data_IF_736310751022
#
_entry.id   IF_736310751022
#
_cell.length_a   1.000
_cell.length_b   1.000
_cell.length_c   1.000
_cell.angle_alpha   90.00
_cell.angle_beta   90.00
_cell.angle_gamma   90.00
#
_symmetry.space_group_name_H-M   'P 1'
#
loop_
_entity.id
_entity.type
_entity.pdbx_description
1 polymer ?
#
# COMPACT_ATOMS: atom_id res chain seq x y z
N UNK A 1 -33.66 52.74 8.94
CA UNK A 1 -32.92 52.92 7.48
C UNK A 1 -31.70 52.24 8.14
N UNK A 2 -30.70 51.20 7.12
CA UNK A 2 -29.37 50.86 7.13
C UNK A 2 -29.13 49.56 7.35
N UNK A 3 -29.40 48.61 6.41
CA UNK A 3 -28.84 47.63 6.11
C UNK A 3 -27.79 47.06 7.14
N UNK A 4 -28.40 45.55 7.56
CA UNK A 4 -27.88 44.08 7.78
C UNK A 4 -27.21 44.07 6.38
N UNK A 5 -25.77 43.93 6.27
CA UNK A 5 -24.99 43.19 5.03
C UNK A 5 -25.01 41.57 5.76
N UNK A 6 -25.82 41.18 4.71
CA UNK A 6 -25.80 39.36 4.50
C UNK A 6 -24.67 39.38 3.64
N UNK A 7 -23.91 39.05 4.61
CA UNK A 7 -22.60 38.11 3.94
C UNK A 7 -23.31 36.19 3.58
N UNK A 8 -24.32 36.53 2.63
CA UNK A 8 -23.87 35.33 2.00
C UNK A 8 -22.72 34.66 1.29
N UNK A 9 -22.12 33.19 2.15
CA UNK A 9 -21.19 33.06 1.79
C UNK A 9 -21.55 32.20 0.49
N UNK A 10 -21.16 32.47 -0.75
CA UNK A 10 -21.22 31.95 -1.72
C UNK A 10 -20.98 30.19 -1.45
N UNK A 11 -21.39 29.41 -1.22
CA UNK A 11 -21.22 27.79 -1.22
C UNK A 11 -20.98 27.56 -2.60
N UNK A 12 -19.74 27.29 -2.58
CA UNK A 12 -19.12 26.88 -4.17
C UNK A 12 -19.53 25.30 -4.39
N UNK A 13 -20.51 25.42 -5.48
CA UNK A 13 -21.11 24.29 -5.66
C UNK A 13 -19.93 23.18 -5.84
N UNK A 14 -19.87 21.94 -5.32
CA UNK A 14 -18.62 21.03 -5.50
C UNK A 14 -18.58 20.36 -6.78
N UNK A 15 -17.92 20.15 -7.32
CA UNK A 15 -17.47 19.52 -8.43
C UNK A 15 -17.45 18.01 -8.20
N UNK A 16 -18.79 17.40 -8.11
CA UNK A 16 -19.40 16.23 -8.01
C UNK A 16 -18.46 15.01 -9.08
N UNK A 17 -18.05 15.36 -9.81
CA UNK A 17 -16.76 14.59 -11.25
C UNK A 17 -15.96 14.61 -10.92
N UNK A 18 -15.19 15.48 -10.05
CA UNK A 18 -13.53 15.73 -9.59
C UNK A 18 -13.86 14.81 -8.39
N UNK A 19 -15.17 15.33 -7.38
CA UNK A 19 -14.69 14.32 -6.08
C UNK A 19 -14.88 12.53 -6.58
N UNK A 20 -15.92 12.21 -7.41
CA UNK A 20 -15.86 10.84 -7.65
C UNK A 20 -15.18 10.14 -8.61
N UNK A 21 -14.16 10.83 -9.07
CA UNK A 21 -12.75 11.04 -9.75
C UNK A 21 -11.48 10.75 -8.56
N UNK A 22 -11.28 11.33 -7.94
CA UNK A 22 -10.44 11.91 -7.10
C UNK A 22 -11.09 10.37 -5.89
N UNK A 23 -12.16 10.23 -5.35
CA UNK A 23 -12.33 8.83 -4.11
C UNK A 23 -12.03 7.42 -5.17
N UNK A 24 -12.17 7.55 -6.45
CA UNK A 24 -11.56 6.51 -7.23
C UNK A 24 -10.13 6.06 -7.01
N UNK A 25 -9.73 6.86 -7.25
CA UNK A 25 -7.92 7.68 -7.35
C UNK A 25 -7.01 7.20 -6.15
N UNK A 26 -8.05 7.83 -5.06
CA UNK A 26 -7.68 7.53 -3.68
C UNK A 26 -8.40 6.01 -3.09
N UNK A 27 -9.26 5.74 -3.45
CA UNK A 27 -9.96 4.23 -3.10
C UNK A 27 -10.35 4.33 -1.49
N UNK A 28 -11.05 5.80 -1.21
CA UNK A 28 -11.58 6.06 -0.10
C UNK A 28 -13.50 6.06 -0.31
N UNK A 29 -13.66 5.45 -2.22
CA UNK A 29 -15.25 5.61 -1.90
C UNK A 29 -16.01 5.54 -1.21
N UNK A 30 -16.03 4.07 -0.24
CA UNK A 30 -16.98 3.91 1.07
C UNK A 30 -16.78 4.67 1.43
N UNK A 31 -16.04 4.95 2.22
CA UNK A 31 -15.58 6.59 3.03
C UNK A 31 -16.53 7.85 2.68
N UNK A 32 -16.21 7.55 1.30
CA UNK A 32 -16.99 9.35 0.59
C UNK A 32 -18.67 8.43 0.92
N UNK A 33 -19.09 7.39 0.49
CA UNK A 33 -20.42 6.88 0.74
C UNK A 33 -21.32 7.31 2.40
N UNK A 34 -20.52 7.08 2.66
CA UNK A 34 -20.48 6.83 4.26
C UNK A 34 -20.56 8.38 4.97
N UNK A 35 -19.82 9.27 4.45
CA UNK A 35 -19.70 10.33 5.08
C UNK A 35 -20.92 11.52 4.11
N UNK A 36 -21.27 11.23 2.80
CA UNK A 36 -22.44 11.77 2.28
C UNK A 36 -24.18 11.08 2.84
N UNK A 37 -23.99 10.01 3.32
CA UNK A 37 -25.65 10.05 4.36
C UNK A 37 -25.48 10.84 5.30
N UNK A 38 -24.65 11.46 5.97
CA UNK A 38 -24.79 12.64 6.77
C UNK A 38 -24.99 13.94 6.61
N UNK A 39 -24.21 14.23 5.35
CA UNK A 39 -23.73 15.55 4.58
C UNK A 39 -24.84 16.23 3.42
N UNK A 40 -25.05 14.67 3.44
CA UNK A 40 -26.31 15.09 1.31
C UNK A 40 -25.46 16.04 -0.01
N UNK A 41 -24.40 15.65 -0.26
CA UNK A 41 -22.85 16.13 -0.41
C UNK A 41 -23.38 16.07 -2.29
N UNK A 42 -23.86 14.99 -2.18
CA UNK A 42 -24.10 14.46 -3.45
C UNK A 42 -25.26 14.51 -4.19
N UNK A 43 -25.63 14.54 -5.18
CA UNK A 43 -26.80 14.61 -6.03
C UNK A 43 -27.19 12.85 -5.95
N UNK A 44 -28.92 12.58 -6.14
CA UNK A 44 -29.01 11.27 -5.70
C UNK A 44 -28.83 10.22 -6.63
N UNK A 45 -28.10 10.49 -7.94
CA UNK A 45 -27.81 9.99 -8.83
C UNK A 45 -26.43 9.51 -8.88
N UNK A 46 -25.72 10.08 -8.36
CA UNK A 46 -24.31 9.93 -7.58
C UNK A 46 -24.10 8.88 -6.60
N UNK A 47 -25.23 9.36 -5.41
CA UNK A 47 -25.47 8.92 -4.46
C UNK A 47 -25.79 7.18 -4.64
N UNK A 48 -26.87 6.94 -5.46
CA UNK A 48 -26.87 5.78 -5.89
C UNK A 48 -25.97 4.60 -6.47
N UNK A 49 -24.90 5.41 -7.37
CA UNK A 49 -23.69 5.24 -7.74
C UNK A 49 -22.84 4.46 -6.58
N UNK A 50 -22.85 5.26 -5.97
CA UNK A 50 -21.39 5.04 -4.59
C UNK A 50 -22.41 4.03 -4.18
N UNK A 51 -23.69 3.73 -3.69
CA UNK A 51 -24.95 2.69 -3.03
C UNK A 51 -24.14 1.21 -3.82
N UNK A 52 -24.27 0.99 -4.85
CA UNK A 52 -24.24 -0.41 -6.07
C UNK A 52 -22.58 -0.32 -5.75
N UNK A 53 -21.74 0.75 -6.01
CA UNK A 53 -20.34 0.23 -5.75
C UNK A 53 -19.98 -0.27 -4.61
N UNK A 54 -20.71 0.51 -3.33
CA UNK A 54 -20.19 -0.44 -1.31
C UNK A 54 -20.80 -1.63 -1.24
N UNK A 55 -21.88 -2.09 -1.93
CA UNK A 55 -22.69 -3.22 -2.24
C UNK A 55 -21.65 -4.07 -2.69
N UNK A 56 -21.40 -3.83 -4.15
CA UNK A 56 -20.39 -4.88 -4.93
C UNK A 56 -19.15 -5.25 -4.05
N UNK A 57 -18.32 -4.29 -3.71
CA UNK A 57 -17.21 -3.93 -3.02
C UNK A 57 -17.20 -4.92 -1.38
N UNK A 58 -18.57 -4.72 -0.52
CA UNK A 58 -18.84 -5.71 0.16
C UNK A 58 -19.03 -7.48 -0.22
N UNK A 59 -19.87 -7.56 -1.24
CA UNK A 59 -20.00 -9.04 -1.88
C UNK A 59 -18.77 -9.36 -1.72
N UNK A 60 -17.95 -8.99 -2.92
CA UNK A 60 -16.23 -9.20 -3.17
C UNK A 60 -15.59 -9.10 -1.82
N UNK A 61 -15.52 -8.61 -1.02
CA UNK A 61 -15.17 -8.74 0.34
C UNK A 61 -14.97 -10.31 1.11
N UNK A 62 -16.57 -10.52 0.93
CA UNK A 62 -16.98 -11.06 1.94
C UNK A 62 -16.00 -12.76 0.89
N UNK A 63 -16.55 -12.83 -0.37
CA UNK A 63 -15.93 -13.58 -1.33
C UNK A 63 -14.43 -14.29 -1.03
N UNK A 64 -13.35 -13.03 -1.21
CA UNK A 64 -12.25 -12.96 -0.47
C UNK A 64 -12.11 -13.84 0.37
N UNK A 65 -12.43 -13.16 1.89
CA UNK A 65 -12.70 -13.52 3.28
C UNK A 65 -12.90 -15.27 3.25
N UNK A 66 -13.81 -15.72 1.91
CA UNK A 66 -14.21 -17.26 1.92
C UNK A 66 -12.99 -18.02 1.32
N UNK A 67 -12.76 -17.25 0.20
CA UNK A 67 -11.29 -18.21 -0.49
C UNK A 67 -10.00 -18.21 0.14
N UNK A 68 -9.63 -17.08 1.13
CA UNK A 68 -8.35 -16.93 1.85
C UNK A 68 -8.76 -17.26 2.89
N UNK A 69 -9.75 -17.70 3.91
CA UNK A 69 -9.62 -19.08 4.76
C UNK A 69 -9.39 -20.30 4.03
N UNK A 70 -9.80 -20.27 3.20
CA UNK A 70 -9.60 -21.95 2.22
C UNK A 70 -8.04 -22.01 2.43
N UNK A 71 -7.71 -20.69 1.76
CA UNK A 71 -6.33 -21.15 1.21
C UNK A 71 -5.23 -21.27 2.78
N UNK A 72 -5.55 -20.05 3.79
CA UNK A 72 -4.62 -20.44 4.44
C UNK A 72 -5.12 -21.97 5.39
N UNK A 73 -5.86 -22.41 5.19
CA UNK A 73 -6.06 -23.90 5.94
C UNK A 73 -5.42 -24.69 5.26
N UNK A 74 -5.24 -24.92 4.11
CA UNK A 74 -4.61 -25.41 3.16
C UNK A 74 -2.77 -25.50 3.39
N UNK A 75 -2.46 -24.31 3.32
CA UNK A 75 -1.09 -23.83 3.99
C UNK A 75 -0.49 -24.38 5.05
N UNK A 76 -1.83 -24.18 6.68
CA UNK A 76 -2.03 -24.56 7.75
C UNK A 76 -1.22 -26.51 7.66
N UNK A 77 -2.16 -27.23 6.90
CA UNK A 77 -2.20 -28.49 6.39
C UNK A 77 -0.69 -28.59 5.96
N UNK A 78 -0.59 -28.03 5.27
CA UNK A 78 0.85 -28.28 4.83
C UNK A 78 2.34 -28.36 5.23
N UNK A 79 2.10 -26.90 6.75
CA UNK A 79 2.82 -27.09 7.78
C UNK A 79 3.30 -25.97 7.60
N UNK A 80 2.88 -24.71 6.39
CA UNK A 80 3.50 -23.63 5.76
C UNK A 80 3.10 -22.33 7.02
N UNK A 81 3.90 -21.79 7.53
CA UNK A 81 3.31 -20.39 8.34
C UNK A 81 2.99 -19.37 7.23
N UNK A 82 1.94 -19.29 7.58
CA UNK A 82 1.74 -18.09 6.38
C UNK A 82 1.07 -16.84 7.01
N UNK A 83 1.03 -15.64 6.89
CA UNK A 83 0.58 -14.14 7.40
C UNK A 83 -0.12 -13.91 6.15
N UNK A 84 -1.29 -13.60 7.11
CA UNK A 84 -2.45 -12.59 6.70
C UNK A 84 -1.77 -11.30 6.11
N UNK A 85 -1.68 -10.68 5.53
CA UNK A 85 -0.92 -9.24 4.79
C UNK A 85 -2.27 -7.92 4.36
N UNK A 86 -1.21 -7.07 4.83
CA UNK A 86 -1.87 -5.93 4.57
C UNK A 86 -3.40 -5.51 4.05
N UNK A 87 -3.86 -5.50 3.03
CA UNK A 87 -5.26 -4.72 2.83
C UNK A 87 -6.41 -5.60 3.52
N UNK A 88 -6.51 -6.61 3.72
CA UNK A 88 -7.51 -7.68 4.54
C UNK A 88 -6.85 -7.39 5.94
N UNK A 89 -5.68 -7.54 6.48
CA UNK A 89 -5.13 -7.56 7.77
C UNK A 89 -5.83 -5.82 8.31
N UNK A 90 -5.27 -5.04 7.48
CA UNK A 90 -5.85 -3.80 8.23
C UNK A 90 -7.37 -3.50 8.25
N UNK A 91 -8.39 -4.38 7.09
CA UNK A 91 -9.62 -4.10 7.32
C UNK A 91 -10.27 -4.64 8.52
N UNK A 92 -9.80 -6.17 8.68
CA UNK A 92 -10.00 -6.72 10.14
C UNK A 92 -9.47 -5.90 11.83
N UNK A 93 -8.35 -5.69 11.34
CA UNK A 93 -7.78 -5.07 12.85
C UNK A 93 -7.57 -3.87 13.25
N UNK A 94 -7.82 -3.12 12.52
CA UNK A 94 -8.23 -1.20 12.53
C UNK A 94 -9.14 -0.90 12.46
N UNK A 95 -10.22 -0.89 11.44
CA UNK A 95 -11.21 -0.66 10.98
C UNK A 95 -12.57 -1.23 11.96
N UNK A 96 -13.02 -0.18 12.63
CA UNK A 96 -14.38 -0.92 13.60
C UNK A 96 -15.63 -1.14 12.72
N UNK A 97 -15.83 -0.99 11.25
CA UNK A 97 -16.30 -1.39 10.01
C UNK A 97 -15.64 -1.26 9.26
N UNK A 98 -15.49 -2.67 8.39
CA UNK A 98 -14.43 -3.67 7.46
C UNK A 98 -15.06 -2.98 6.31
N UNK A 99 -16.30 -2.25 6.49
CA UNK A 99 -16.70 -1.98 4.63
C UNK A 99 -16.58 -0.62 4.47
N UNK A 100 -15.85 0.13 5.21
CA UNK A 100 -15.04 1.44 4.95
C UNK A 100 -14.27 0.97 3.96
N UNK A 101 -13.31 0.00 4.19
CA UNK A 101 -11.85 0.27 3.26
C UNK A 101 -12.23 -0.69 2.11
N UNK A 102 -11.72 0.21 0.89
CA UNK A 102 -12.10 -0.29 -0.39
C UNK A 102 -10.80 -1.40 -0.61
N UNK A 103 -11.49 -2.98 -1.26
CA UNK A 103 -11.30 -4.00 -1.77
C UNK A 103 -10.07 -3.57 -2.08
N UNK A 104 -9.10 -4.59 -2.05
CA UNK A 104 -7.96 -4.66 -2.54
C UNK A 104 -7.21 -6.10 -3.12
N UNK A 105 -6.39 -6.62 -3.64
CA UNK A 105 -6.05 -7.54 -3.91
C UNK A 105 -5.40 -7.83 -2.37
N UNK A 106 -5.53 -9.47 -2.24
CA UNK A 106 -5.26 -10.31 -1.30
C UNK A 106 -4.36 -10.39 -1.01
N UNK A 107 -2.87 -10.12 -0.30
CA UNK A 107 -1.69 -10.36 0.36
C UNK A 107 -1.62 -11.10 1.71
N UNK A 108 -0.55 -12.31 0.58
CA UNK A 108 -0.55 -13.34 1.59
C UNK A 108 0.89 -13.91 1.95
N UNK A 109 1.89 -13.58 3.04
CA UNK A 109 3.24 -13.61 2.91
C UNK A 109 3.32 -14.55 4.21
N UNK A 110 4.32 -15.81 2.87
CA UNK A 110 5.45 -16.70 3.73
C UNK A 110 6.44 -16.39 3.86
N UNK A 111 7.96 -17.58 4.40
CA UNK A 111 9.23 -17.49 4.82
C UNK A 111 9.67 -17.66 3.26
N UNK A 112 10.79 -17.19 2.67
CA UNK A 112 11.64 -17.34 1.61
C UNK A 112 11.93 -18.65 1.79
N UNK A 113 12.36 -19.84 2.61
CA UNK A 113 12.31 -20.98 2.63
C UNK A 113 10.96 -21.87 2.16
N UNK A 114 10.10 -21.21 2.17
CA UNK A 114 8.56 -22.04 2.03
C UNK A 114 7.95 -21.31 0.87
N UNK A 115 8.56 -20.52 0.06
CA UNK A 115 7.90 -20.32 -1.22
C UNK A 115 8.20 -21.90 -2.01
N UNK A 116 9.03 -22.37 -2.03
CA UNK A 116 8.51 -23.53 -3.62
C UNK A 116 7.75 -24.31 -2.79
N UNK A 117 7.30 -24.69 -1.45
CA UNK A 117 6.13 -25.71 -1.43
C UNK A 117 5.17 -25.29 -0.90
N UNK A 118 4.48 -23.96 -0.91
CA UNK A 118 3.83 -22.89 -1.66
C UNK A 118 3.14 -23.03 -2.68
N UNK A 119 4.37 -23.18 -3.41
CA UNK A 119 3.81 -22.95 -5.15
C UNK A 119 3.41 -23.66 -5.03
N UNK A 120 3.54 -25.59 -4.50
CA UNK A 120 2.76 -26.76 -4.85
C UNK A 120 1.54 -27.07 -4.48
N UNK A 121 1.19 -26.02 -2.97
CA UNK A 121 -0.08 -25.85 -2.41
C UNK A 121 -1.02 -24.99 -3.22
N UNK A 122 -0.15 -24.11 -3.66
CA UNK A 122 -1.49 -23.19 -4.93
C UNK A 122 -1.41 -23.61 -6.24
N UNK A 123 -0.68 -24.34 -6.80
CA UNK A 123 -1.13 -25.58 -8.26
C UNK A 123 -2.08 -25.97 -7.88
N UNK A 124 -2.39 -26.63 -6.85
CA UNK A 124 -3.21 -27.89 -6.27
C UNK A 124 -4.57 -27.13 -5.86
N UNK A 125 -4.54 -25.83 -5.13
CA UNK A 125 -5.86 -24.67 -5.70
C UNK A 125 -6.18 -24.50 -6.51
N UNK A 126 -5.31 -24.39 -8.13
CA UNK A 126 -5.67 -24.20 -9.04
C UNK A 126 -5.16 -22.89 -9.63
N UNK A 127 -4.34 -22.07 -8.77
CA UNK A 127 -4.00 -21.09 -8.94
C UNK A 127 -2.71 -21.42 -10.28
N UNK A 128 -2.92 -20.25 -11.17
CA UNK A 128 -1.67 -19.88 -12.45
C UNK A 128 -1.28 -18.64 -12.03
N UNK A 129 -0.51 -18.73 -13.18
CA UNK A 129 0.93 -17.71 -13.43
C UNK A 129 1.19 -17.66 -14.51
N UNK A 130 2.33 -17.03 -15.18
CA UNK A 130 2.72 -17.36 -16.13
C UNK A 130 4.29 -18.48 -16.12
N UNK A 131 4.54 -18.43 -14.79
CA UNK A 131 5.28 -19.38 -13.93
C UNK A 131 4.58 -20.25 -13.68
N UNK A 132 3.49 -20.72 -13.52
CA UNK A 132 2.26 -21.93 -12.71
C UNK A 132 1.72 -22.30 -14.12
N UNK A 133 2.44 -22.48 -15.28
CA UNK A 133 1.69 -23.18 -16.38
C UNK A 133 1.22 -24.91 -15.96
N UNK A 134 0.04 -24.93 -15.85
CA UNK A 134 0.15 -26.60 -15.67
C UNK A 134 0.75 -27.51 -16.52
N UNK A 135 1.00 -27.12 -17.82
CA UNK A 135 1.50 -27.59 -18.78
C UNK A 135 3.24 -27.80 -18.99
N UNK A 136 3.90 -27.60 -17.71
CA UNK A 136 5.32 -27.50 -17.56
C UNK A 136 5.57 -28.27 -16.61
N UNK A 137 6.84 -29.19 -17.01
CA UNK A 137 7.14 -30.53 -16.08
C UNK A 137 7.94 -29.85 -14.70
N UNK A 138 7.44 -30.28 -13.66
CA UNK A 138 7.94 -29.59 -12.14
C UNK A 138 9.22 -29.64 -12.13
N UNK A 139 10.37 -29.83 -12.41
CA UNK A 139 11.42 -29.88 -12.88
C UNK A 139 12.06 -28.90 -13.44
N UNK A 140 10.88 -28.07 -14.33
CA UNK A 140 11.16 -26.49 -14.98
C UNK A 140 10.24 -25.57 -14.03
N UNK A 141 9.40 -25.86 -13.49
CA UNK A 141 8.54 -24.80 -12.34
C UNK A 141 9.45 -25.11 -11.11
N UNK A 142 9.98 -25.52 -10.48
CA UNK A 142 11.52 -25.67 -9.80
C UNK A 142 12.36 -24.68 -10.31
N UNK A 143 13.10 -25.32 -11.43
CA UNK A 143 14.24 -24.17 -11.79
C UNK A 143 13.66 -22.63 -11.77
N UNK A 144 12.17 -22.30 -12.27
CA UNK A 144 11.99 -21.18 -12.63
C UNK A 144 11.72 -20.40 -10.97
N UNK A 145 11.04 -20.48 -10.09
CA UNK A 145 11.47 -20.58 -8.72
C UNK A 145 12.67 -20.08 -7.76
N UNK A 146 13.63 -21.22 -8.39
CA UNK A 146 14.82 -21.19 -7.82
C UNK A 146 15.59 -19.68 -8.27
N UNK A 147 15.39 -19.66 -9.71
CA UNK A 147 15.91 -18.04 -10.32
C UNK A 147 14.84 -17.16 -10.01
N UNK A 148 13.61 -17.14 -9.42
CA UNK A 148 12.86 -15.78 -9.13
C UNK A 148 13.30 -15.58 -7.59
N UNK A 149 13.56 -16.47 -6.97
CA UNK A 149 14.15 -16.42 -5.53
C UNK A 149 16.02 -16.10 -5.38
N UNK A 150 16.40 -16.76 -6.38
CA UNK A 150 17.72 -15.53 -6.88
C UNK A 150 17.69 -14.23 -6.92
N UNK A 151 16.46 -13.58 -7.53
CA UNK A 151 16.54 -11.92 -7.17
C UNK A 151 16.15 -11.54 -6.03
N UNK A 152 17.16 -10.79 -5.66
CA UNK A 152 17.11 -10.29 -4.50
C UNK A 152 16.20 -9.14 -4.14
N UNK A 153 15.58 -8.71 -5.36
CA UNK A 153 14.76 -7.64 -5.51
C UNK A 153 13.20 -7.86 -5.69
N UNK A 154 13.17 -9.36 -6.21
CA UNK A 154 11.36 -9.66 -5.86
C UNK A 154 11.36 -10.65 -5.11
N UNK A 155 9.97 -10.16 -4.37
CA UNK A 155 9.80 -10.34 -3.23
C UNK A 155 8.17 -10.39 -3.31
N UNK A 156 7.87 -10.47 -4.57
CA UNK A 156 6.27 -11.02 -4.58
C UNK A 156 5.62 -11.48 -6.06
N UNK A 157 5.01 -12.45 -6.15
CA UNK A 157 4.21 -13.14 -7.54
C UNK A 157 2.66 -13.09 -7.19
N UNK A 158 2.32 -12.10 -8.20
CA UNK A 158 0.96 -12.01 -8.24
C UNK A 158 0.28 -13.19 -9.17
N UNK A 159 -0.26 -14.55 -8.49
CA UNK A 159 -1.36 -15.20 -8.82
C UNK A 159 -2.62 -15.52 -8.51
N UNK A 160 -3.54 -16.31 -9.53
CA UNK A 160 -5.19 -16.20 -9.68
C UNK A 160 -5.44 -17.35 -9.86
N UNK A 161 -6.57 -17.50 -9.36
CA UNK A 161 -7.43 -19.02 -9.90
C UNK A 161 -8.72 -17.96 -10.23
N UNK A 162 -9.86 -18.89 -10.43
CA UNK A 162 -11.05 -17.89 -10.96
C UNK A 162 -11.85 -18.12 -9.78
N UNK A 163 -11.25 -17.87 -8.21
CA UNK A 163 -11.79 -17.42 -7.07
C UNK A 163 -11.14 -16.28 -6.82
N UNK A 164 -9.97 -15.76 -6.93
CA UNK A 164 -9.24 -15.08 -5.80
C UNK A 164 -7.81 -14.50 -7.08
N UNK A 165 -7.95 -13.62 -6.56
CA UNK A 165 -6.39 -12.88 -7.24
C UNK A 165 -5.42 -12.65 -5.80
N UNK A 166 -4.30 -13.38 -5.69
CA UNK A 166 -3.40 -13.22 -4.73
C UNK A 166 -2.32 -12.50 -4.89
N UNK A 167 -1.56 -11.76 -4.50
CA UNK A 167 -0.14 -11.00 -4.46
C UNK A 167 0.71 -11.89 -3.38
N UNK A 168 1.15 -13.15 -4.07
CA UNK A 168 2.10 -14.02 -2.91
C UNK A 168 3.44 -13.54 -2.59
N UNK A 169 3.63 -13.79 -1.12
CA UNK A 169 5.07 -13.03 -0.61
C UNK A 169 5.71 -13.60 -0.29
N UNK A 170 7.10 -13.38 0.10
CA UNK A 170 8.20 -13.80 0.90
C UNK A 170 9.15 -12.84 1.01
N UNK A 171 8.60 -11.57 1.46
CA UNK A 171 9.27 -10.54 1.68
C UNK A 171 8.40 -9.04 1.73
N UNK A 172 9.06 -8.04 2.28
CA UNK A 172 8.21 -6.61 2.70
C UNK A 172 8.86 -5.53 1.62
N UNK A 173 9.90 -5.90 0.88
CA UNK A 173 10.50 -4.70 0.58
C UNK A 173 11.76 -5.30 -0.66
N UNK A 174 11.69 -4.32 -1.71
CA UNK A 174 12.80 -4.90 -2.48
C UNK A 174 14.38 -4.55 -2.01
N UNK A 175 15.31 -4.62 -2.26
CA UNK A 175 16.61 -4.37 -1.68
C UNK A 175 16.85 -3.22 -2.40
N UNK A 176 16.06 -2.26 -3.19
CA UNK A 176 16.85 -1.44 -3.52
C UNK A 176 16.19 -0.24 -3.05
N UNK A 177 15.55 -0.69 -1.89
CA UNK A 177 15.11 0.71 -1.04
C UNK A 177 15.72 0.45 0.43
N UNK A 178 16.25 1.86 0.16
CA UNK A 178 17.18 2.63 1.29
C UNK A 178 17.08 2.08 2.86
N UNK A 179 15.84 2.04 2.93
CA UNK A 179 15.60 1.87 4.69
C UNK A 179 15.54 -0.10 4.89
N UNK A 180 16.18 -0.46 6.21
CA UNK A 180 16.25 -1.63 6.43
C UNK A 180 14.75 -1.77 7.35
N UNK A 181 14.32 -3.12 7.47
CA UNK A 181 13.32 -3.74 8.27
C UNK A 181 13.87 -5.34 8.36
N UNK A 182 14.01 -5.84 9.40
CA UNK A 182 14.07 -7.17 9.51
C UNK A 182 13.53 -8.01 9.39
N UNK A 183 12.63 -8.21 8.73
CA UNK A 183 11.12 -8.61 8.33
C UNK A 183 11.25 -10.08 8.37
N UNK A 184 12.19 -10.94 9.23
CA UNK A 184 12.07 -12.27 9.78
C UNK A 184 11.36 -12.53 11.28
N UNK A 185 11.82 -10.95 11.89
CA UNK A 185 11.84 -10.78 12.96
C UNK A 185 9.61 -10.93 13.34
N UNK A 186 9.08 -10.53 11.85
CA UNK A 186 7.56 -10.39 12.02
C UNK A 186 6.72 -11.73 12.30
N UNK A 187 7.60 -12.58 12.10
CA UNK A 187 6.89 -14.18 11.41
C UNK A 187 7.35 -14.55 13.48
N UNK A 188 8.75 -14.45 14.01
CA UNK A 188 9.05 -14.69 15.54
C UNK A 188 7.81 -13.59 16.33
N UNK A 189 7.61 -12.75 15.80
CA UNK A 189 6.12 -11.77 16.65
C UNK A 189 4.99 -12.66 16.53
N UNK A 190 4.35 -12.80 15.13
CA UNK A 190 3.35 -13.57 14.87
C UNK A 190 2.54 -14.57 15.85
N UNK A 191 1.31 -13.90 16.07
CA UNK A 191 0.35 -15.51 16.77
C UNK A 191 -0.79 -15.70 16.09
N UNK A 192 -1.02 -16.93 16.71
CA UNK A 192 -2.47 -17.53 15.97
C UNK A 192 -3.81 -16.44 16.64
N UNK A 193 -4.39 -15.79 15.58
CA UNK A 193 -5.43 -15.16 16.41
C UNK A 193 -6.85 -15.46 15.33
N UNK A 194 -7.79 -15.41 15.82
CA UNK A 194 -9.33 -15.50 14.64
C UNK A 194 -8.97 -14.70 13.77
N UNK A 195 -9.61 -14.90 12.63
CA UNK A 195 -9.80 -13.94 11.40
C UNK A 195 -11.12 -15.27 11.10
N UNK A 196 -12.64 -14.45 10.99
CA UNK A 196 -13.94 -15.15 10.78
C UNK A 196 -14.34 -16.88 11.16
N UNK A 197 -13.83 -17.20 12.37
CA UNK A 197 -14.35 -18.16 13.07
C UNK A 197 -13.26 -19.29 12.64
N UNK A 198 -11.87 -18.93 11.97
CA UNK A 198 -10.85 -20.25 11.97
C UNK A 198 -9.27 -19.12 12.75
N UNK A 199 -8.39 -19.73 13.20
CA UNK A 199 -7.13 -19.51 13.84
C UNK A 199 -5.82 -19.34 12.22
N UNK A 200 -5.67 -18.21 12.37
CA UNK A 200 -4.58 -17.79 11.12
C UNK A 200 -3.12 -16.86 11.87
N UNK A 201 -2.43 -17.38 11.07
CA UNK A 201 -0.95 -16.23 11.74
C UNK A 201 -1.11 -15.12 11.41
N UNK A 202 -1.49 -13.83 12.49
CA UNK A 202 -1.25 -12.32 12.32
C UNK A 202 -0.40 -11.74 12.98
N UNK A 203 0.34 -10.96 12.73
CA UNK A 203 1.55 -9.85 13.87
C UNK A 203 0.82 -9.19 14.39
N UNK A 204 1.56 -8.83 15.36
CA UNK A 204 1.61 -8.18 16.22
C UNK A 204 0.98 -6.48 16.01
N UNK A 205 0.98 -5.43 16.40
CA UNK A 205 0.11 -4.20 16.19
C UNK A 205 1.21 -3.44 15.84
N UNK A 206 3.08 -3.72 16.77
CA UNK A 206 3.78 -3.08 16.14
C UNK A 206 4.28 -3.21 14.81
N UNK A 207 4.43 -4.88 14.28
CA UNK A 207 4.65 -5.06 13.33
C UNK A 207 3.86 -4.48 12.01
N UNK A 208 2.09 -5.28 12.66
CA UNK A 208 1.17 -4.03 11.92
C UNK A 208 1.38 -2.67 11.50
N UNK A 209 1.98 -1.87 12.18
CA UNK A 209 2.14 -0.50 12.23
C UNK A 209 3.58 -0.51 11.16
N UNK A 210 4.91 -1.17 11.46
CA UNK A 210 5.89 -1.17 10.66
C UNK A 210 5.40 -1.40 9.08
N UNK A 211 4.58 -2.59 8.63
CA UNK A 211 4.17 -3.20 7.69
C UNK A 211 3.51 -1.83 6.72
N UNK A 212 2.70 -0.79 7.75
CA UNK A 212 2.05 0.02 7.44
C UNK A 212 2.92 1.41 6.39
N UNK A 213 3.85 1.68 7.30
CA UNK A 213 4.82 2.58 6.93
C UNK A 213 5.69 1.99 6.26
N UNK A 214 6.03 0.96 5.83
CA UNK A 214 6.46 0.59 5.16
C UNK A 214 6.10 0.43 3.61
N UNK A 215 4.93 -0.17 3.45
CA UNK A 215 3.95 -0.07 2.39
C UNK A 215 3.47 1.19 2.01
N UNK A 216 2.66 1.91 2.72
CA UNK A 216 2.22 3.21 2.29
C UNK A 216 2.90 3.86 3.12
N UNK A 217 4.25 4.38 3.54
CA UNK A 217 5.62 5.10 3.65
C UNK A 217 5.99 5.15 2.23
N UNK A 218 6.93 4.10 2.90
CA UNK A 218 7.80 3.45 2.21
C UNK A 218 8.02 3.31 0.73
N UNK A 219 7.27 2.11 -0.05
CA UNK A 219 6.62 2.21 -1.35
C UNK A 219 5.86 2.99 -1.71
N UNK A 220 4.88 3.11 -1.43
CA UNK A 220 3.85 4.03 -2.19
C UNK A 220 3.80 5.51 -1.43
N UNK A 221 4.66 5.86 -0.98
CA UNK A 221 4.98 7.30 -0.55
C UNK A 221 4.03 8.42 -0.02
N UNK A 222 3.42 7.56 0.82
CA UNK A 222 1.85 8.25 1.10
C UNK A 222 0.69 8.79 -0.38
N UNK A 223 0.67 8.64 -1.53
CA UNK A 223 0.44 9.18 -2.28
C UNK A 223 -1.23 8.82 -2.77
N UNK A 224 -1.76 8.32 -1.57
CA UNK A 224 -3.56 8.25 -1.95
C UNK A 224 -3.21 8.48 -0.48
N UNK A 225 -4.96 8.85 -0.35
CA UNK A 225 -5.71 9.33 0.92
C UNK A 225 -6.01 7.72 1.41
N UNK A 226 -6.30 6.48 1.15
CA UNK A 226 -6.50 5.42 1.70
C UNK A 226 -5.22 4.97 2.72
N UNK A 227 -4.27 5.40 2.10
CA UNK A 227 -2.98 5.32 3.40
C UNK A 227 -3.18 6.04 4.64
N UNK A 228 -3.48 6.98 4.90
CA UNK A 228 -3.79 8.13 5.90
C UNK A 228 -5.12 7.86 6.69
N UNK A 229 -6.03 7.27 5.66
CA UNK A 229 -6.97 6.46 6.46
C UNK A 229 -6.78 5.42 7.15
N UNK A 230 -6.25 4.01 6.90
CA UNK A 230 -5.66 3.21 7.19
C UNK A 230 -4.59 3.67 8.94
N UNK A 231 -3.56 4.37 8.43
CA UNK A 231 -2.68 5.38 9.33
C UNK A 231 -3.90 5.90 10.75
N UNK A 232 -4.70 6.62 10.36
CA UNK A 232 -5.82 7.09 11.03
C UNK A 232 -6.93 6.14 11.58
N UNK A 233 -6.52 5.06 11.28
CA UNK A 233 -7.85 3.93 11.83
C UNK A 233 -6.67 3.15 13.06
N UNK A 234 -5.19 3.38 12.56
CA UNK A 234 -4.77 2.70 13.55
C UNK A 234 -4.70 3.59 14.71
N UNK A 235 -4.29 4.67 14.35
CA UNK A 235 -4.04 5.45 15.61
C UNK A 235 -5.29 5.42 16.48
N UNK A 236 -6.58 5.54 15.98
CA UNK A 236 -7.95 5.57 16.61
C UNK A 236 -7.84 3.49 18.41
N UNK A 237 -7.04 2.91 17.27
CA UNK A 237 -7.03 1.80 17.62
C UNK A 237 -5.94 1.08 18.84
N UNK A 238 -5.12 1.95 18.25
CA UNK A 238 -3.74 1.05 18.94
C UNK A 238 -3.04 2.27 19.38
N UNK A 239 -3.27 4.01 19.35
CA UNK A 239 -2.62 4.87 19.78
C UNK A 239 -1.65 4.58 20.76
N UNK A 240 -2.46 4.56 22.43
CA UNK A 240 -2.29 4.27 23.82
C UNK A 240 -1.90 2.97 24.09
N UNK A 241 -1.38 1.79 23.40
CA UNK A 241 -0.31 0.87 23.22
C UNK A 241 0.63 0.56 22.85
N UNK A 242 0.95 1.76 22.10
CA UNK A 242 2.31 1.44 21.66
C UNK A 242 3.21 2.63 22.22
N UNK A 243 4.54 2.13 22.62
CA UNK A 243 5.71 3.05 22.95
C UNK A 243 6.24 4.11 21.75
N UNK A 244 5.73 4.77 21.39
CA UNK A 244 6.30 6.29 20.50
C UNK A 244 7.75 6.40 20.36
N UNK A 245 7.93 7.04 21.91
CA UNK A 245 9.65 6.87 21.72
C UNK A 245 10.41 5.92 21.04
N UNK A 246 9.94 4.34 21.55
CA UNK A 246 10.51 3.65 21.09
C UNK A 246 10.51 3.48 19.50
N UNK A 247 9.32 3.28 19.06
CA UNK A 247 9.41 3.83 17.53
C UNK A 247 9.98 4.80 17.14
N UNK A 248 10.11 6.19 17.35
CA UNK A 248 11.06 6.97 17.09
C UNK A 248 12.78 6.64 16.30
N UNK A 249 13.03 5.64 18.13
CA UNK A 249 14.38 5.53 17.89
C UNK A 249 14.60 4.17 16.49
N UNK A 250 13.91 3.49 16.52
CA UNK A 250 13.26 2.07 15.64
C UNK A 250 13.36 2.68 14.40
N UNK A 251 12.45 4.13 13.94
CA UNK A 251 12.24 4.68 12.98
C UNK A 251 13.77 4.94 12.13
N UNK A 252 14.25 5.68 13.01
CA UNK A 252 16.00 6.18 12.67
C UNK A 252 16.61 5.49 12.18
N UNK A 253 16.58 4.19 13.16
CA UNK A 253 17.67 2.67 12.93
C UNK A 253 17.48 2.00 11.65
N UNK A 254 16.34 2.26 11.21
CA UNK A 254 15.21 1.41 9.81
C UNK A 254 16.04 2.12 8.74
N UNK A 255 16.29 3.73 8.78
CA UNK A 255 16.40 4.76 7.57
C UNK A 255 14.84 5.03 7.22
N UNK A 256 13.63 5.18 8.17
CA UNK A 256 12.38 5.19 7.70
C UNK A 256 11.83 6.56 8.72
N UNK A 257 12.63 7.30 8.94
CA UNK A 257 12.12 8.84 10.02
C UNK A 257 11.45 9.80 9.33
N UNK A 258 12.14 10.12 7.70
CA UNK A 258 11.27 10.74 7.23
C UNK A 258 9.92 10.51 6.53
N UNK A 259 9.60 9.38 6.00
CA UNK A 259 8.69 8.47 5.70
C UNK A 259 7.69 8.94 6.85
N UNK A 260 7.88 7.93 7.97
CA UNK A 260 7.21 8.24 9.13
C UNK A 260 6.78 9.63 9.68
N UNK A 261 7.18 10.68 9.88
CA UNK A 261 7.05 11.82 10.21
C UNK A 261 5.95 12.80 9.22
N UNK A 262 6.42 12.92 7.68
CA UNK A 262 5.78 13.06 7.41
C UNK A 262 4.10 12.61 6.69
N UNK A 263 3.65 11.05 7.12
CA UNK A 263 2.83 10.53 7.19
C UNK A 263 2.43 10.59 8.47
N UNK A 264 2.56 11.05 9.57
CA UNK A 264 1.83 12.17 11.28
C UNK A 264 1.93 13.18 10.86
N UNK A 265 2.85 13.85 9.73
CA UNK A 265 2.23 15.64 9.47
C UNK A 265 0.91 15.23 8.51
N UNK A 266 1.09 15.04 7.82
CA UNK A 266 -0.47 14.88 7.24
C UNK A 266 -1.57 14.05 7.56
N UNK A 267 -2.00 13.05 8.61
CA UNK A 267 -2.81 13.02 10.08
C UNK A 267 -2.82 14.43 10.47
N UNK A 268 -2.03 15.20 10.95
CA UNK A 268 -2.03 16.50 11.85
C UNK A 268 -2.91 17.46 11.06
N UNK A 269 -1.99 17.54 10.13
CA UNK A 269 -2.77 19.31 9.50
C UNK A 269 -3.48 18.72 8.53
N UNK A 270 -4.13 17.46 8.03
CA UNK A 270 -5.62 17.36 7.18
C UNK A 270 -6.79 16.86 7.56
N UNK A 271 -6.20 15.92 9.13
CA UNK A 271 -7.50 15.30 9.25
C UNK A 271 -7.45 15.44 11.00
N UNK A 272 -6.55 16.60 11.60
CA UNK A 272 -6.61 16.80 12.93
C UNK A 272 -6.71 15.88 14.16
N UNK A 273 -5.71 15.02 13.74
CA UNK A 273 -5.86 14.02 14.22
C UNK A 273 -4.56 14.35 15.33
N UNK A 274 -5.23 14.19 16.66
CA UNK A 274 -3.91 14.57 18.37
C UNK A 274 -3.31 13.19 18.32
N UNK A 275 -2.04 13.81 17.97
CA UNK A 275 -0.65 12.68 17.95
C UNK A 275 -0.21 12.59 19.37
N UNK A 276 0.26 11.47 19.88
CA UNK A 276 1.34 11.03 20.72
C UNK A 276 2.34 12.80 20.62
N UNK A 277 2.72 12.99 22.22
CA UNK A 277 3.40 14.34 22.48
C UNK A 277 4.88 13.95 21.95
N UNK A 278 5.40 12.63 21.96
CA UNK A 278 6.81 12.34 21.15
C UNK A 278 6.65 12.74 19.77
N UNK A 279 6.14 12.21 19.03
CA UNK A 279 5.67 12.60 18.25
C UNK A 279 5.23 13.98 17.35
N UNK A 280 4.44 14.34 18.34
CA UNK A 280 4.21 15.84 18.48
C UNK A 280 5.88 16.49 18.17
N UNK A 281 6.15 16.39 19.43
CA UNK A 281 7.77 17.16 19.63
C UNK A 281 8.73 17.07 18.45
N UNK A 282 8.77 15.78 17.83
CA UNK A 282 9.30 15.16 16.45
C UNK A 282 9.40 16.52 15.60
N UNK A 283 7.74 16.09 15.23
CA UNK A 283 7.64 17.22 14.32
C UNK A 283 7.25 18.34 13.95
N UNK A 284 7.77 19.04 15.29
CA UNK A 284 8.26 20.51 15.28
C UNK A 284 9.31 21.34 14.31
N UNK A 285 10.34 19.95 14.36
CA UNK A 285 11.94 20.09 13.88
C UNK A 285 11.95 19.54 12.06
N UNK A 286 10.32 18.84 12.02
CA UNK A 286 10.49 18.36 10.85
C UNK A 286 10.51 18.86 9.50
N UNK A 287 10.93 18.56 8.35
CA UNK A 287 10.80 19.25 7.24
C UNK A 287 10.31 18.23 6.21
N UNK A 288 9.11 18.52 5.97
CA UNK A 288 8.73 17.39 5.07
C UNK A 288 8.90 18.18 3.56
N UNK A 289 10.06 17.59 2.54
CA UNK A 289 10.47 17.72 1.40
C UNK A 289 9.86 17.63 0.70
N UNK A 290 9.04 16.46 0.07
CA UNK A 290 7.66 15.96 -0.58
C UNK A 290 6.30 16.64 -0.60
N UNK A 291 6.13 17.30 0.36
CA UNK A 291 4.54 17.59 0.72
C UNK A 291 3.84 18.07 -0.32
N UNK A 292 4.47 19.28 -1.14
CA UNK A 292 3.96 19.78 -2.33
C UNK A 292 3.56 18.83 -3.86
N UNK A 293 4.39 17.79 -3.35
CA UNK A 293 4.52 17.14 -4.53
C UNK A 293 3.19 16.00 -4.30
N UNK A 294 3.34 15.50 -2.99
CA UNK A 294 1.92 14.59 -2.68
C UNK A 294 1.02 15.18 -2.95
N UNK A 295 0.82 16.74 -2.33
CA UNK A 295 -0.60 17.49 -2.38
C UNK A 295 -0.75 16.83 -3.48
N UNK A 296 -0.45 17.71 -4.75
CA UNK A 296 -0.33 17.71 -6.21
C UNK A 296 -0.88 16.69 -6.69
N UNK A 297 -0.10 15.58 -6.31
CA UNK A 297 -0.56 14.19 -6.89
C UNK A 297 -2.27 13.96 -6.40
N UNK A 298 -2.33 13.92 -4.91
CA UNK A 298 -3.83 14.10 -4.35
C UNK A 298 -4.71 14.38 -5.32
N UNK A 299 -4.20 15.99 -5.34
CA UNK A 299 -5.74 16.88 -6.14
C UNK A 299 -5.67 16.66 -7.45
N UNK A 300 -5.01 16.03 -8.35
CA UNK A 300 -4.51 16.08 -10.25
C UNK A 300 -4.44 14.41 -10.51
N UNK A 301 -3.82 13.92 -9.91
CA UNK A 301 -4.01 12.61 -10.39
C UNK A 301 -4.78 11.40 -10.65
N UNK A 302 -4.52 10.12 -11.40
CA UNK A 302 -5.89 9.14 -11.66
C UNK A 302 -5.48 8.37 -12.02
N UNK A 303 -6.14 7.04 -12.34
CA UNK A 303 -5.27 6.04 -12.58
C UNK A 303 -5.02 6.09 -13.78
N UNK A 304 -3.75 4.67 -14.40
CA UNK A 304 -3.58 5.30 -15.98
C UNK A 304 -2.27 6.33 -16.03
N UNK A 305 -2.28 7.06 -15.08
CA UNK A 305 -1.52 8.19 -15.44
C UNK A 305 0.13 7.87 -15.50
N UNK A 306 0.49 8.02 -16.39
CA UNK A 306 2.46 7.23 -16.60
C UNK A 306 3.19 7.65 -16.25
N UNK A 307 2.64 9.43 -15.74
CA UNK A 307 3.63 10.07 -14.86
C UNK A 307 4.04 9.58 -13.54
N UNK A 308 2.67 8.98 -13.01
CA UNK A 308 2.70 8.38 -11.26
C UNK A 308 4.28 7.64 -10.83
N UNK A 309 4.20 6.55 -11.58
CA UNK A 309 6.08 6.13 -11.29
C UNK A 309 6.76 6.64 -11.32
N UNK A 310 7.23 7.39 -12.25
CA UNK A 310 8.70 7.95 -12.38
C UNK A 310 8.53 9.06 -10.86
N UNK A 311 7.59 10.01 -10.96
CA UNK A 311 7.12 10.84 -9.46
C UNK A 311 7.49 10.21 -8.02
N UNK A 312 6.67 8.71 -8.20
CA UNK A 312 6.68 7.87 -7.29
C UNK A 312 8.56 7.98 -6.69
N UNK A 313 9.04 7.18 -8.26
CA UNK A 313 10.62 7.05 -7.86
C UNK A 313 11.40 8.46 -7.46
N UNK A 314 10.81 9.36 -7.63
CA UNK A 314 11.98 11.26 -7.18
C UNK A 314 11.50 11.44 -5.89
N UNK A 315 9.92 10.87 -5.79
CA UNK A 315 9.57 11.02 -4.27
C UNK A 315 10.47 10.04 -3.04
N UNK A 316 10.77 9.04 -3.51
CA UNK A 316 11.07 7.86 -2.67
C UNK A 316 12.44 8.47 -2.51
N UNK A 317 13.40 9.06 -3.47
CA UNK A 317 14.56 9.08 -3.33
C UNK A 317 14.48 10.75 -2.66
N UNK A 318 14.06 11.96 -2.72
CA UNK A 318 13.57 12.49 -1.77
C UNK A 318 13.56 12.45 -0.07
N UNK A 319 12.72 11.39 0.02
CA UNK A 319 12.50 10.96 1.48
C UNK A 319 13.48 10.12 2.03
N UNK A 320 14.41 9.94 1.33
CA UNK A 320 15.19 8.94 2.16
C UNK A 320 16.15 9.86 3.62
N UNK A 321 16.11 9.37 4.49
CA UNK A 321 16.63 10.08 6.03
C UNK A 321 18.29 10.35 5.54
N UNK A 322 18.97 9.51 4.91
CA UNK A 322 20.17 10.35 4.17
C UNK A 322 19.69 11.35 2.95
N UNK A 323 19.65 12.51 3.32
CA UNK A 323 18.98 13.84 1.97
C UNK A 323 20.47 13.85 1.36
N UNK A 324 21.36 13.09 0.77
CA UNK A 324 22.21 13.21 0.68
C UNK A 324 21.63 12.23 -1.26
N UNK A 325 22.10 13.46 -2.48
CA UNK A 325 22.33 12.61 -3.24
C UNK A 325 23.62 11.24 -3.50
N UNK A 326 22.81 9.82 -4.29
CA UNK A 326 23.41 8.70 -3.72
C UNK A 326 23.51 8.28 -5.38
N UNK A 327 24.38 8.41 -6.42
CA UNK A 327 23.89 8.05 -7.49
C UNK A 327 23.52 6.52 -7.49
N UNK A 328 24.31 5.76 -6.43
CA UNK A 328 24.08 4.10 -6.67
C UNK A 328 22.90 3.68 -6.22
N UNK A 329 22.23 4.28 -4.98
CA UNK A 329 20.73 3.90 -5.41
C UNK A 329 19.77 4.45 -6.20
N UNK A 330 20.16 5.81 -6.74
CA UNK A 330 19.15 6.08 -8.15
C UNK A 330 19.09 5.43 -9.18
N UNK A 331 20.73 4.40 -9.37
CA UNK A 331 21.21 3.79 -10.27
C UNK A 331 20.04 2.11 -10.23
N UNK A 332 20.47 1.69 -9.06
CA UNK A 332 20.15 0.86 -8.37
C UNK A 332 18.07 0.59 -8.60
N UNK A 333 17.23 1.45 -8.26
CA UNK A 333 16.19 1.92 -8.41
C UNK A 333 15.80 1.63 -9.67
N UNK A 334 16.74 2.61 -10.83
CA UNK A 334 16.33 2.52 -12.58
C UNK A 334 16.60 0.85 -12.64
N UNK A 335 17.76 0.54 -12.40
CA UNK A 335 17.80 -1.21 -13.07
C UNK A 335 16.97 -2.15 -12.34
N UNK A 336 16.46 -1.77 -11.12
CA UNK A 336 15.17 -2.47 -10.43
C UNK A 336 13.79 -2.61 -11.09
N UNK A 337 13.56 -0.84 -11.68
CA UNK A 337 12.61 -0.86 -12.36
C UNK A 337 12.45 -1.53 -13.85
N UNK A 338 13.65 -1.31 -14.42
CA UNK A 338 14.29 -1.82 -15.74
C UNK A 338 14.26 -3.56 -15.43
N UNK A 339 14.67 -4.03 -14.37
CA UNK A 339 14.55 -5.75 -14.28
C UNK A 339 13.44 -6.11 -14.06
N UNK A 340 12.40 -5.64 -13.26
CA UNK A 340 10.75 -5.83 -13.00
C UNK A 340 10.12 -5.73 -14.27
N UNK A 341 10.19 -5.16 -15.53
CA UNK A 341 9.72 -5.00 -16.44
C UNK A 341 9.54 -6.16 -17.33
N UNK A 342 11.25 -6.96 -17.38
CA UNK A 342 11.68 -7.97 -17.64
C UNK A 342 11.53 -9.14 -17.57
N UNK A 343 10.92 -9.61 -16.07
CA UNK A 343 11.06 -10.46 -15.47
C UNK A 343 9.25 -10.18 -15.63
N UNK A 344 8.65 -9.56 -15.96
CA UNK A 344 6.88 -9.65 -15.80
C UNK A 344 6.35 -9.71 -17.42
N UNK A 345 7.35 -9.98 -18.59
CA UNK A 345 6.94 -10.38 -19.79
C UNK A 345 6.38 -9.21 -20.52
N UNK A 346 6.54 -8.00 -20.59
CA UNK A 346 6.53 -6.59 -21.21
C UNK A 346 6.92 -6.77 -22.63
N UNK A 347 5.62 -6.39 -23.52
CA UNK A 347 6.27 -6.45 -24.81
C UNK A 347 7.58 -5.73 -25.09
N UNK A 348 8.40 -6.60 -26.15
CA UNK A 348 9.63 -5.86 -26.22
C UNK A 348 10.03 -4.89 -27.26
N UNK A 349 8.95 -3.94 -27.29
CA UNK A 349 9.05 -2.60 -27.90
C UNK A 349 9.82 -1.70 -26.68
N UNK A 350 9.74 -1.68 -25.39
CA UNK A 350 10.47 -0.96 -24.85
C UNK A 350 11.85 -0.87 -24.17
N UNK A 351 12.41 0.02 -24.97
CA UNK A 351 14.14 -0.45 -24.45
C UNK A 351 15.05 0.31 -23.60
N UNK A 352 15.34 -0.09 -22.91
CA UNK A 352 16.33 0.76 -21.76
C UNK A 352 16.57 2.53 -21.99
N UNK A 353 17.03 2.39 -23.04
CA UNK A 353 17.23 4.01 -23.86
C UNK A 353 16.05 4.81 -23.52
N UNK A 354 14.90 4.36 -24.09
CA UNK A 354 13.39 4.79 -23.39
C UNK A 354 13.29 4.95 -22.35
N UNK A 355 13.66 3.82 -21.55
CA UNK A 355 13.12 4.23 -20.10
C UNK A 355 14.16 5.18 -19.47
N UNK A 356 16.13 5.44 -19.50
CA UNK A 356 16.21 6.24 -19.20
C UNK A 356 16.44 7.63 -20.16
N UNK A 357 15.98 8.24 -20.92
CA UNK A 357 15.50 9.32 -21.31
C UNK A 357 13.94 9.30 -20.84
N UNK A 358 12.92 9.09 -20.49
CA UNK A 358 11.99 9.12 -19.66
C UNK A 358 11.91 9.68 -17.98
N UNK A 359 12.86 8.66 -17.58
CA UNK A 359 13.45 9.21 -16.02
C UNK A 359 14.41 10.44 -16.49
N UNK A 360 15.05 10.81 -17.16
CA UNK A 360 15.93 11.94 -16.86
C UNK A 360 15.48 13.67 -17.35
N UNK A 361 14.14 13.16 -18.42
CA UNK A 361 13.43 14.24 -18.77
C UNK A 361 12.44 14.91 -17.77
N UNK A 362 11.87 14.05 -17.15
CA UNK A 362 11.07 14.47 -16.19
C UNK A 362 11.00 15.30 -14.92
N UNK A 363 12.22 14.94 -13.83
CA UNK A 363 13.15 15.67 -12.80
C UNK A 363 13.43 16.95 -13.86
N UNK A 364 13.81 17.24 -15.04
CA UNK A 364 13.52 18.46 -15.64
C UNK A 364 12.78 19.44 -15.87
N UNK A 365 11.43 18.28 -15.93
CA UNK A 365 10.29 19.41 -16.42
C UNK A 365 9.44 19.88 -15.13
N UNK A 366 9.69 18.67 -14.26
CA UNK A 366 8.89 19.22 -12.87
C UNK A 366 9.65 20.59 -12.48
N UNK A 367 10.88 20.12 -12.73
CA UNK A 367 12.14 21.46 -12.22
C UNK A 367 11.58 22.74 -13.45
N UNK A 368 11.17 22.75 -14.53
CA UNK A 368 11.09 23.87 -14.87
C UNK A 368 9.47 24.62 -15.00
N UNK A 369 8.45 23.44 -14.08
CA UNK A 369 7.34 23.81 -14.13
C UNK A 369 6.67 24.43 -12.73
N UNK A 370 8.32 25.33 -11.82
CA UNK A 370 8.09 25.49 -10.60
C UNK A 370 7.64 27.10 -10.98
#
# INVERSE_FOLDING_TARGET
>A
MGKKANGKETEIAVDERKVLKLAKFHRIRPLLFEYDKKTSLLAIKNKEYLKIFVTQNALKNLKDIYHTKKLLQQFETAGIPAILHKGLQYQFEIYENPQLRERGDIDVLVQKKDVLPSMNVLKDQGFGSEILNPDQPETEIGQHIEKLLSFNYLYQLPVNNKSLLLDFQWGVKSDFHSFHFPYPLIFHKATLRDFYGIRVLQVDKESLFWLMVIHHGGKDQWMRLRHLADLSAFMKTYSTQINWEAILVTARSYGLQQVLLDGFQYLKTLLSISLPAPIEERLETHQNRVYKMVFNIWENCTWGDSRFELISMYIRYLNRDNGNFDPEYYIKNLQHHYQKKQAMAYPEKYTPIDFFYDTIKLPIKLLKNK
#
